data_IF_799275785835
#
_entry.id   IF_799275785835
#
_cell.length_a   1.000
_cell.length_b   1.000
_cell.length_c   1.000
_cell.angle_alpha   90.00
_cell.angle_beta   90.00
_cell.angle_gamma   90.00
#
_symmetry.space_group_name_H-M   'P 1'
#
loop_
_entity.id
_entity.type
_entity.pdbx_description
1 polymer ?
#
# COMPACT_ATOMS: atom_id res chain seq x y z
N UNK A 1 29.40 62.44 49.20
CA UNK A 1 28.45 61.03 48.75
C UNK A 1 27.96 60.64 47.65
N UNK A 2 28.83 59.15 47.35
CA UNK A 2 29.21 58.99 45.94
C UNK A 2 28.30 57.62 46.32
N UNK A 3 27.56 57.69 45.49
CA UNK A 3 26.06 56.34 45.26
C UNK A 3 27.26 55.35 44.07
N UNK A 4 27.15 54.72 44.31
CA UNK A 4 28.09 53.28 43.63
C UNK A 4 26.40 52.28 43.19
N UNK A 5 26.47 52.40 41.96
CA UNK A 5 25.34 51.45 41.20
C UNK A 5 26.06 50.31 40.70
N UNK A 6 25.53 49.36 41.23
CA UNK A 6 26.24 47.39 41.01
C UNK A 6 25.27 47.43 39.71
N UNK A 7 25.60 46.91 38.40
CA UNK A 7 25.06 47.11 37.38
C UNK A 7 25.16 45.26 37.74
N UNK A 8 24.27 44.39 37.70
CA UNK A 8 23.98 43.21 37.90
C UNK A 8 23.82 42.82 36.00
N UNK A 9 24.68 42.32 35.79
CA UNK A 9 24.87 41.14 34.55
C UNK A 9 24.05 40.27 34.74
N UNK A 10 23.15 39.61 34.00
CA UNK A 10 22.37 38.29 33.98
C UNK A 10 22.73 37.63 33.23
N UNK A 11 23.31 36.43 33.04
CA UNK A 11 24.08 35.84 31.60
C UNK A 11 22.89 34.95 31.58
N UNK A 12 21.95 35.25 30.34
CA UNK A 12 21.82 33.99 29.73
C UNK A 12 22.17 33.38 29.39
N UNK A 13 22.19 31.62 29.89
CA UNK A 13 22.67 30.83 29.54
C UNK A 13 21.79 30.28 28.29
N UNK A 14 22.06 30.39 26.97
CA UNK A 14 21.60 30.06 25.90
C UNK A 14 21.78 28.13 26.36
N UNK A 15 20.97 27.29 26.72
CA UNK A 15 21.12 25.97 26.30
C UNK A 15 20.92 25.10 24.99
N UNK A 16 22.19 25.62 24.35
CA UNK A 16 22.13 25.14 23.12
C UNK A 16 21.22 23.78 23.36
N UNK A 17 20.08 22.84 23.08
CA UNK A 17 20.20 21.36 23.19
C UNK A 17 20.94 20.60 21.78
N UNK A 18 22.10 19.86 22.45
CA UNK A 18 22.66 19.20 21.72
C UNK A 18 22.07 18.28 21.04
N UNK A 19 21.31 18.28 19.78
CA UNK A 19 20.76 17.15 19.08
C UNK A 19 21.85 16.19 19.24
N UNK A 20 20.90 15.18 19.91
CA UNK A 20 21.64 13.24 19.91
C UNK A 20 22.51 13.04 18.98
N UNK A 21 23.31 12.43 18.54
CA UNK A 21 23.53 11.88 17.10
C UNK A 21 22.90 10.50 17.21
N UNK A 22 22.18 10.54 16.29
CA UNK A 22 21.34 9.33 15.99
C UNK A 22 21.98 7.84 16.05
N UNK A 23 21.30 6.80 16.84
CA UNK A 23 22.40 5.56 17.16
C UNK A 23 23.14 4.59 15.81
N UNK A 24 23.44 3.48 15.91
CA UNK A 24 24.01 3.03 14.70
C UNK A 24 23.26 2.56 14.17
N UNK A 25 22.07 2.02 14.88
CA UNK A 25 20.76 0.98 14.33
C UNK A 25 20.00 2.03 13.44
N UNK A 26 19.82 2.89 13.99
CA UNK A 26 19.34 4.24 12.89
C UNK A 26 19.96 4.59 11.59
N UNK A 27 21.30 4.82 11.99
CA UNK A 27 21.92 5.57 11.44
C UNK A 27 22.31 3.96 9.46
N UNK A 28 22.12 2.51 10.23
CA UNK A 28 22.55 1.85 9.31
C UNK A 28 20.39 1.64 8.33
N UNK A 29 19.71 1.87 9.52
CA UNK A 29 18.18 1.85 9.02
C UNK A 29 17.90 2.70 8.07
N UNK A 30 18.36 4.07 8.02
CA UNK A 30 18.18 5.37 7.20
C UNK A 30 19.20 4.54 5.48
N UNK A 31 20.08 4.06 5.93
CA UNK A 31 20.57 3.38 4.45
C UNK A 31 19.86 2.59 3.48
N UNK A 32 18.67 1.90 4.31
CA UNK A 32 17.86 0.88 3.88
C UNK A 32 16.38 1.85 2.82
N UNK A 33 16.11 2.77 4.39
CA UNK A 33 14.76 2.77 4.49
C UNK A 33 14.87 4.61 4.32
N UNK A 34 13.57 5.07 4.09
CA UNK A 34 13.04 6.37 3.98
C UNK A 34 11.43 6.40 4.31
N UNK A 35 11.26 7.66 5.21
CA UNK A 35 10.12 8.01 5.79
C UNK A 35 9.39 7.63 4.52
N UNK A 36 7.78 7.78 4.42
CA UNK A 36 6.67 7.84 3.26
C UNK A 36 6.34 9.12 3.51
N UNK A 37 6.23 9.37 1.80
CA UNK A 37 6.19 10.74 1.23
C UNK A 37 5.18 11.29 1.64
N UNK A 38 4.94 12.69 2.73
CA UNK A 38 3.66 13.39 2.71
C UNK A 38 3.14 13.45 1.33
N UNK A 39 1.63 13.10 1.13
CA UNK A 39 1.30 13.45 -0.08
C UNK A 39 1.07 15.11 -0.36
N UNK A 40 1.72 15.32 -1.53
CA UNK A 40 2.40 16.98 -2.03
C UNK A 40 0.83 17.77 -2.33
N UNK A 41 0.23 17.65 -1.42
CA UNK A 41 -1.76 18.45 -1.52
C UNK A 41 -1.52 19.78 -1.69
N UNK A 42 -0.89 20.54 -3.09
CA UNK A 42 -1.69 21.73 -3.44
C UNK A 42 -2.20 21.16 -4.25
N UNK A 43 -3.81 20.67 -3.68
CA UNK A 43 -4.77 20.88 -4.26
C UNK A 43 -5.70 21.91 -5.28
N UNK A 44 -6.23 22.14 -6.01
CA UNK A 44 -6.83 22.52 -6.92
C UNK A 44 -8.14 22.38 -6.39
N UNK A 45 -9.19 23.46 -6.72
CA UNK A 45 -10.77 22.98 -6.49
C UNK A 45 -10.77 21.92 -7.35
N UNK A 46 -10.66 21.58 -9.11
CA UNK A 46 -10.50 20.29 -9.75
C UNK A 46 -10.35 19.45 -9.16
N UNK A 47 -8.73 19.16 -8.81
CA UNK A 47 -8.37 17.77 -7.90
C UNK A 47 -8.63 17.62 -7.20
N UNK A 48 -9.58 18.40 -5.99
CA UNK A 48 -10.45 17.96 -5.03
C UNK A 48 -11.47 17.37 -5.90
N UNK A 49 -11.93 17.95 -6.62
CA UNK A 49 -13.33 17.07 -6.98
C UNK A 49 -13.29 15.68 -7.69
N UNK A 50 -11.81 15.42 -8.60
CA UNK A 50 -11.58 13.86 -9.04
C UNK A 50 -11.10 13.34 -7.70
N UNK A 51 -10.48 13.78 -6.96
CA UNK A 51 -10.17 12.75 -5.19
C UNK A 51 -11.56 12.13 -5.08
N UNK A 52 -12.91 13.38 -4.77
CA UNK A 52 -14.02 13.38 -4.52
C UNK A 52 -15.20 12.11 -5.43
N UNK A 53 -15.02 12.43 -6.61
CA UNK A 53 -15.23 11.51 -7.88
C UNK A 53 -14.90 10.20 -7.33
N UNK A 54 -13.54 9.88 -7.35
CA UNK A 54 -12.75 8.86 -7.45
C UNK A 54 -12.86 8.04 -6.10
N UNK A 55 -13.16 8.77 -5.01
CA UNK A 55 -13.61 8.15 -3.56
C UNK A 55 -15.15 7.23 -3.65
N UNK A 56 -16.14 8.23 -4.54
CA UNK A 56 -17.56 7.63 -4.37
C UNK A 56 -17.47 6.47 -5.77
N UNK A 57 -17.02 6.64 -7.02
CA UNK A 57 -16.39 5.51 -7.98
C UNK A 57 -15.97 4.17 -7.14
N UNK A 58 -14.60 4.13 -6.33
CA UNK A 58 -14.01 3.29 -5.71
C UNK A 58 -15.43 2.57 -4.53
N UNK A 59 -16.52 2.88 -4.04
CA UNK A 59 -17.49 1.95 -3.24
C UNK A 59 -18.37 2.25 -4.27
N UNK A 60 -18.74 2.41 -5.26
CA UNK A 60 -19.73 2.55 -6.29
C UNK A 60 -19.95 0.43 -6.81
N UNK A 61 -20.83 0.35 -6.49
CA UNK A 61 -21.41 -1.20 -6.93
C UNK A 61 -22.14 -1.19 -8.51
N UNK A 62 -22.78 -0.28 -8.79
CA UNK A 62 -22.34 -0.21 -10.36
C UNK A 62 -21.68 -0.36 -11.40
N UNK A 63 -20.37 -0.48 -10.78
CA UNK A 63 -19.32 -0.73 -11.80
C UNK A 63 -19.23 -2.20 -12.02
N UNK A 64 -20.11 -3.36 -11.00
CA UNK A 64 -20.05 -4.09 -11.51
C UNK A 64 -21.02 -5.34 -11.83
N UNK A 65 -21.33 -6.33 -13.05
CA UNK A 65 -22.54 -6.81 -13.47
C UNK A 65 -23.75 -6.99 -13.19
N UNK A 66 -23.64 -7.51 -11.86
CA UNK A 66 -24.77 -7.65 -10.76
C UNK A 66 -25.14 -6.37 -9.65
N UNK A 67 -24.29 -5.49 -9.75
CA UNK A 67 -24.28 -4.75 -8.59
C UNK A 67 -24.26 -4.94 -7.75
N UNK A 68 -23.58 -5.72 -7.47
CA UNK A 68 -22.80 -6.59 -6.03
C UNK A 68 -21.53 -6.34 -5.07
N UNK A 69 -20.87 -5.80 -6.41
CA UNK A 69 -19.51 -5.44 -5.62
C UNK A 69 -18.73 -3.84 -6.38
N UNK A 70 -18.07 -3.54 -5.45
CA UNK A 70 -17.42 -1.94 -5.90
C UNK A 70 -15.66 -2.77 -5.90
N UNK A 71 -14.77 -1.77 -5.79
CA UNK A 71 -13.41 -1.98 -5.39
C UNK A 71 -13.16 -1.90 -3.98
N UNK A 72 -14.18 -1.20 -2.99
CA UNK A 72 -13.95 -1.69 -1.55
C UNK A 72 -14.44 -3.10 -1.48
N UNK A 73 -15.06 -3.92 -2.34
CA UNK A 73 -15.80 -5.21 -1.84
C UNK A 73 -13.90 -6.13 -1.93
N UNK A 74 -13.23 -6.18 -2.71
CA UNK A 74 -11.94 -6.99 -2.23
C UNK A 74 -11.07 -5.97 -1.71
N UNK A 75 -10.70 -4.28 -1.76
CA UNK A 75 -10.02 -3.44 -1.16
C UNK A 75 -10.07 -2.79 -0.11
N UNK A 76 -10.60 -3.59 0.73
CA UNK A 76 -11.67 -3.06 1.72
C UNK A 76 -10.74 -1.73 2.66
N UNK A 77 -11.40 -0.49 2.62
CA UNK A 77 -11.03 0.77 3.44
C UNK A 77 -11.78 1.07 4.41
N UNK A 78 -13.03 0.48 4.42
CA UNK A 78 -13.96 0.21 5.90
C UNK A 78 -13.43 -0.63 6.87
N UNK A 79 -14.14 -0.07 8.44
CA UNK A 79 -13.68 -1.07 9.63
C UNK A 79 -14.85 -2.03 9.92
N UNK A 80 -15.34 -2.93 9.02
CA UNK A 80 -16.18 -3.66 8.85
C UNK A 80 -15.79 -5.46 9.29
N UNK A 81 -13.99 -4.85 9.03
CA UNK A 81 -13.31 -6.07 9.41
C UNK A 81 -12.30 -6.27 10.68
N UNK A 82 -12.80 -6.91 11.77
CA UNK A 82 -11.99 -7.27 12.92
C UNK A 82 -10.13 -6.50 12.96
N UNK A 83 -10.23 -6.61 11.17
CA UNK A 83 -8.28 -6.36 10.94
C UNK A 83 -8.70 -4.96 10.56
N UNK A 84 -9.29 -4.23 10.27
CA UNK A 84 -9.55 -2.68 10.17
C UNK A 84 -8.87 -2.30 8.80
N UNK A 85 -9.62 -2.36 7.57
CA UNK A 85 -9.50 -1.72 6.34
C UNK A 85 -7.65 -1.45 5.62
N UNK A 86 -7.50 -2.61 5.61
CA UNK A 86 -6.07 -2.88 5.21
C UNK A 86 -5.91 -2.52 3.96
N UNK A 87 -6.90 -2.50 3.38
CA UNK A 87 -7.02 -2.71 1.73
C UNK A 87 -7.33 -3.78 1.18
N UNK A 88 -7.50 -5.28 1.76
CA UNK A 88 -7.71 -6.32 1.16
C UNK A 88 -9.36 -6.95 1.56
N UNK A 89 -9.57 -8.06 1.62
CA UNK A 89 -10.54 -8.45 1.94
C UNK A 89 -10.83 -9.80 3.05
N UNK A 90 -9.05 -9.88 3.26
CA UNK A 90 -8.76 -11.22 4.08
C UNK A 90 -8.79 -12.53 3.52
N UNK A 91 -9.10 -12.97 2.38
CA UNK A 91 -9.35 -14.08 1.69
C UNK A 91 -8.47 -14.72 0.63
N UNK A 92 -8.33 -15.29 0.51
CA UNK A 92 -6.88 -16.43 -0.16
C UNK A 92 -7.22 -15.84 -1.34
N UNK A 93 -8.00 -16.24 -2.10
CA UNK A 93 -8.70 -14.82 -2.93
C UNK A 93 -10.09 -14.91 -3.21
N UNK A 94 -10.30 -13.39 -3.91
CA UNK A 94 -11.88 -12.70 -3.65
C UNK A 94 -12.37 -13.53 -4.02
N UNK A 95 -13.56 -13.48 -4.35
CA UNK A 95 -15.39 -13.81 -5.30
C UNK A 95 -15.51 -12.95 -5.63
N UNK A 96 -15.58 -13.34 -6.90
CA UNK A 96 -15.88 -12.21 -7.92
C UNK A 96 -17.50 -12.21 -8.17
N UNK A 97 -18.30 -10.87 -9.13
CA UNK A 97 -19.43 -10.90 -8.89
C UNK A 97 -20.13 -11.78 -9.20
N UNK A 98 -19.73 -12.65 -9.80
CA UNK A 98 -20.63 -13.83 -10.44
C UNK A 98 -20.25 -15.24 -9.39
N UNK A 99 -19.76 -15.27 -8.45
CA UNK A 99 -19.74 -16.44 -7.67
C UNK A 99 -18.02 -16.78 -7.87
N UNK A 100 -17.44 -16.37 -8.70
CA UNK A 100 -15.67 -17.05 -9.04
C UNK A 100 -15.16 -16.57 -8.42
N UNK A 101 -14.12 -17.51 -7.93
CA UNK A 101 -12.48 -17.21 -7.95
C UNK A 101 -11.99 -16.77 -8.22
N UNK A 102 -10.96 -15.32 -7.73
CA UNK A 102 -10.38 -14.97 -8.27
C UNK A 102 -8.85 -15.60 -8.47
N UNK A 103 -7.77 -15.44 -9.13
CA UNK A 103 -6.57 -16.02 -9.29
C UNK A 103 -5.10 -16.39 -8.11
N UNK A 104 -5.29 -15.19 -7.44
CA UNK A 104 -4.25 -14.73 -6.60
C UNK A 104 -5.30 -13.45 -5.65
N UNK A 105 -4.43 -13.55 -4.53
CA UNK A 105 -4.42 -12.83 -2.95
C UNK A 105 -5.06 -11.26 -3.65
N UNK A 106 -5.87 -10.20 -2.68
CA UNK A 106 -5.90 -8.75 -3.43
C UNK A 106 -4.70 -8.37 -2.97
N UNK A 107 -3.55 -8.00 -3.38
CA UNK A 107 -2.69 -7.06 -2.65
C UNK A 107 -3.43 -5.99 -2.14
N UNK A 108 -2.78 -4.80 -0.85
CA UNK A 108 -3.71 -3.58 0.06
C UNK A 108 -3.42 -2.54 -1.58
N UNK A 109 -4.25 -1.73 -1.28
CA UNK A 109 -4.18 -0.20 -2.31
C UNK A 109 -3.52 0.55 -1.16
N UNK A 110 -3.40 0.52 0.33
CA UNK A 110 -2.25 1.49 0.19
C UNK A 110 -1.07 0.96 0.41
N UNK A 111 -0.95 2.51 -0.08
CA UNK A 111 0.61 3.37 -0.52
C UNK A 111 0.91 2.80 -1.91
N UNK A 112 -0.24 1.47 -2.92
CA UNK A 112 0.35 1.25 -3.91
C UNK A 112 0.49 2.31 -5.23
N UNK A 113 0.65 3.69 -4.73
CA UNK A 113 0.80 4.76 -5.65
C UNK A 113 2.37 4.56 -5.71
N UNK A 114 2.94 4.05 -4.77
CA UNK A 114 4.12 4.06 -4.25
C UNK A 114 5.05 3.44 -5.21
N UNK A 115 4.23 2.19 -5.92
CA UNK A 115 4.92 0.93 -6.30
C UNK A 115 5.27 1.63 -8.05
N UNK A 116 6.40 0.95 -8.91
CA UNK A 116 7.19 0.86 -9.83
C UNK A 116 5.67 0.35 -10.76
N UNK A 117 5.01 -0.82 -10.40
CA UNK A 117 4.17 -1.15 -10.98
C UNK A 117 3.03 -1.52 -10.39
N UNK A 118 1.93 -1.97 -11.13
CA UNK A 118 0.74 -2.52 -10.56
C UNK A 118 0.23 -3.96 -11.20
N UNK A 119 -0.40 -4.78 -10.06
CA UNK A 119 -0.42 -6.05 -9.94
C UNK A 119 0.59 -6.95 -9.43
N UNK A 120 0.37 -8.49 -8.95
CA UNK A 120 1.06 -8.88 -8.83
C UNK A 120 2.82 -9.39 -10.05
N UNK A 121 2.28 -9.29 -11.08
CA UNK A 121 3.01 -9.53 -12.10
C UNK A 121 3.07 -8.55 -12.63
N UNK A 122 3.36 -7.34 -12.13
CA UNK A 122 3.76 -5.82 -12.89
C UNK A 122 3.51 -5.49 -13.94
N UNK A 123 1.82 -6.05 -14.86
CA UNK A 123 1.38 -6.19 -16.12
C UNK A 123 1.32 -4.62 -16.49
N UNK A 124 0.85 -3.43 -15.57
CA UNK A 124 0.69 -2.17 -15.78
C UNK A 124 1.54 -1.38 -15.11
N UNK A 125 1.83 -0.33 -15.70
CA UNK A 125 2.82 1.00 -14.77
C UNK A 125 1.98 1.70 -13.79
N UNK A 126 1.04 2.11 -14.47
CA UNK A 126 -0.06 3.12 -13.46
C UNK A 126 -1.40 2.90 -12.83
N UNK A 127 -2.09 3.62 -11.93
CA UNK A 127 -2.99 3.38 -10.95
C UNK A 127 -4.12 3.58 -12.16
N UNK A 128 -3.97 4.70 -12.91
CA UNK A 128 -5.18 4.82 -14.16
C UNK A 128 -5.13 3.33 -14.81
N UNK A 129 -3.92 2.77 -15.56
CA UNK A 129 -4.11 1.43 -16.10
C UNK A 129 -4.89 1.10 -15.68
N UNK A 130 -4.10 0.23 -14.34
CA UNK A 130 -5.00 -0.71 -13.68
C UNK A 130 -6.26 -0.34 -12.81
N UNK A 131 -6.96 0.78 -12.68
CA UNK A 131 -7.91 0.91 -12.47
C UNK A 131 -9.61 0.22 -13.64
N UNK A 132 -8.89 0.28 -14.29
CA UNK A 132 -10.29 -0.25 -15.46
C UNK A 132 -10.33 -1.83 -15.52
N UNK A 133 -9.22 -2.52 -15.43
CA UNK A 133 -8.83 -3.81 -15.50
C UNK A 133 -10.05 -5.38 -14.95
N UNK A 134 -10.00 -4.39 -13.47
CA UNK A 134 -10.70 -5.37 -12.20
C UNK A 134 -12.47 -5.44 -13.32
N UNK A 135 -12.93 -4.38 -13.34
CA UNK A 135 -14.00 -3.70 -13.90
C UNK A 135 -14.86 -5.13 -14.65
N UNK A 136 -13.46 -5.12 -15.99
CA UNK A 136 -14.11 -6.36 -17.14
C UNK A 136 -13.44 -7.67 -16.69
N UNK A 137 -12.68 -7.85 -15.69
CA UNK A 137 -12.57 -9.43 -15.76
C UNK A 137 -13.50 -10.17 -15.30
N UNK A 138 -13.71 -11.29 -16.23
CA UNK A 138 -15.12 -11.64 -15.45
C UNK A 138 -14.93 -12.86 -14.32
N UNK A 139 -13.71 -12.89 -13.40
CA UNK A 139 -13.50 -13.24 -12.32
C UNK A 139 -13.73 -12.25 -11.50
N UNK A 140 -13.89 -10.96 -11.53
CA UNK A 140 -13.42 -9.92 -10.93
C UNK A 140 -15.15 -9.09 -10.95
N UNK A 141 -15.42 -7.93 -11.37
CA UNK A 141 -16.30 -7.48 -11.55
C UNK A 141 -17.42 -7.72 -12.79
N UNK A 142 -17.03 -7.80 -13.71
CA UNK A 142 -17.30 -8.64 -15.00
C UNK A 142 -18.50 -8.01 -16.02
N UNK A 143 -17.77 -6.82 -15.92
CA UNK A 143 -18.64 -5.89 -16.69
C UNK A 143 -17.87 -6.46 -18.34
N UNK A 144 -19.16 -6.10 -19.64
CA UNK A 144 -18.85 -6.79 -20.90
C UNK A 144 -18.55 -6.08 -21.69
N UNK A 145 -18.86 -4.34 -21.10
CA UNK A 145 -18.29 -3.22 -22.56
C UNK A 145 -18.14 -2.08 -21.45
N UNK A 146 -17.22 -1.11 -22.29
CA UNK A 146 -17.07 0.27 -21.67
C UNK A 146 -18.64 1.19 -21.63
N UNK A 147 -19.58 0.89 -22.50
CA UNK A 147 -20.57 1.65 -23.22
C UNK A 147 -21.50 1.50 -21.93
N UNK A 148 -21.42 0.03 -21.09
CA UNK A 148 -22.23 -0.25 -20.44
C UNK A 148 -21.93 0.46 -18.88
N UNK A 149 -20.68 0.23 -18.86
CA UNK A 149 -19.89 1.35 -17.47
C UNK A 149 -20.67 2.52 -17.58
N UNK A 150 -20.58 3.17 -19.14
CA UNK A 150 -20.89 4.89 -18.76
C UNK A 150 -22.18 4.97 -18.93
N UNK A 151 -23.31 3.98 -19.56
CA UNK A 151 -24.43 4.21 -18.96
C UNK A 151 -25.26 4.24 -17.89
N UNK A 152 -24.59 2.98 -17.40
CA UNK A 152 -24.75 2.34 -15.35
C UNK A 152 -24.96 3.97 -15.00
N UNK A 153 -23.50 4.71 -15.18
CA UNK A 153 -22.71 5.92 -14.22
C UNK A 153 -23.98 6.80 -14.65
N UNK A 154 -24.52 6.83 -15.92
CA UNK A 154 -25.31 8.53 -16.42
C UNK A 154 -26.65 8.08 -15.58
N UNK A 155 -27.47 7.10 -15.19
CA UNK A 155 -28.86 6.22 -14.82
C UNK A 155 -28.32 6.55 -13.44
N UNK A 156 -26.95 6.22 -12.68
CA UNK A 156 -27.12 6.78 -11.55
C UNK A 156 -26.35 8.34 -11.47
N UNK A 157 -26.60 8.82 -11.85
CA UNK A 157 -26.75 10.29 -11.39
C UNK A 157 -25.39 11.04 -11.51
N UNK A 158 -23.81 10.44 -11.88
CA UNK A 158 -22.61 10.93 -11.79
C UNK A 158 -22.42 11.99 -12.57
N UNK A 159 -23.52 12.34 -13.61
CA UNK A 159 -22.87 13.62 -14.53
C UNK A 159 -22.48 15.21 -13.73
N UNK A 160 -23.06 15.41 -13.10
CA UNK A 160 -22.57 16.66 -12.15
C UNK A 160 -21.18 16.37 -11.49
N UNK A 161 -21.12 15.14 -11.10
CA UNK A 161 -19.22 14.63 -10.17
C UNK A 161 -18.64 14.65 -11.32
N UNK A 162 -18.59 14.05 -12.23
CA UNK A 162 -17.51 14.47 -13.62
C UNK A 162 -17.75 16.02 -14.11
N UNK A 163 -18.66 16.62 -14.23
CA UNK A 163 -18.65 17.92 -14.66
C UNK A 163 -17.68 18.47 -13.90
N UNK A 164 -17.65 18.62 -12.42
CA UNK A 164 -16.96 19.23 -11.69
C UNK A 164 -15.15 18.85 -11.73
N UNK A 165 -15.13 17.62 -11.59
CA UNK A 165 -14.00 16.92 -11.62
C UNK A 165 -13.34 17.13 -13.28
N UNK A 166 -13.81 17.16 -13.88
CA UNK A 166 -13.53 17.86 -15.16
C UNK A 166 -14.01 18.95 -16.08
N UNK A 167 -13.72 19.89 -15.79
CA UNK A 167 -14.47 21.40 -16.28
C UNK A 167 -13.75 21.26 -17.79
N UNK A 168 -12.40 21.18 -18.43
CA UNK A 168 -11.90 21.35 -19.46
C UNK A 168 -12.50 20.01 -20.37
N UNK A 169 -13.38 19.08 -20.39
CA UNK A 169 -13.15 18.01 -21.24
C UNK A 169 -12.77 18.48 -22.39
N UNK A 170 -12.59 17.81 -23.72
CA UNK A 170 -12.17 18.23 -25.36
C UNK A 170 -13.36 17.87 -25.67
N UNK A 171 -14.39 16.83 -25.15
CA UNK A 171 -15.56 16.44 -25.79
C UNK A 171 -16.55 16.96 -25.66
N UNK A 172 -16.66 18.20 -24.91
CA UNK A 172 -17.62 19.27 -24.57
C UNK A 172 -18.52 19.55 -23.66
N UNK A 173 -19.30 17.50 -23.86
CA UNK A 173 -20.57 17.33 -23.96
C UNK A 173 -20.57 15.91 -22.84
N UNK A 174 -19.61 14.83 -22.91
CA UNK A 174 -19.46 13.74 -22.58
C UNK A 174 -18.13 13.84 -21.57
N UNK A 175 -18.35 14.19 -20.30
CA UNK A 175 -17.40 13.75 -19.47
C UNK A 175 -17.03 12.43 -18.72
N UNK A 176 -18.36 11.79 -18.82
CA UNK A 176 -18.18 10.33 -18.45
C UNK A 176 -17.53 9.54 -19.51
N UNK A 177 -16.70 9.34 -19.04
CA UNK A 177 -15.16 8.05 -20.04
C UNK A 177 -14.62 7.33 -19.16
N UNK A 178 -14.00 6.08 -19.67
CA UNK A 178 -13.47 5.13 -19.26
C UNK A 178 -12.26 6.29 -18.98
N UNK A 179 -11.63 6.74 -19.73
CA UNK A 179 -10.61 7.92 -19.01
C UNK A 179 -10.18 8.26 -17.69
N UNK A 180 -11.65 9.39 -17.96
CA UNK A 180 -11.80 10.13 -17.04
C UNK A 180 -12.22 9.15 -15.64
N UNK A 181 -13.24 8.71 -15.31
CA UNK A 181 -13.56 7.30 -14.47
C UNK A 181 -11.56 6.64 -14.11
N UNK A 182 -10.53 6.32 -14.65
CA UNK A 182 -9.87 5.85 -14.42
C UNK A 182 -8.59 7.38 -13.83
N UNK A 183 -8.46 7.93 -14.44
CA UNK A 183 -8.27 9.29 -13.89
C UNK A 183 -8.49 9.37 -12.33
N UNK A 184 -9.85 9.79 -11.87
CA UNK A 184 -10.56 9.85 -10.88
C UNK A 184 -10.15 9.17 -9.61
N UNK A 185 -10.15 7.55 -10.01
CA UNK A 185 -9.99 6.10 -9.19
C UNK A 185 -8.46 6.73 -8.67
N UNK A 186 -7.90 6.83 -9.92
CA UNK A 186 -6.23 6.71 -9.76
C UNK A 186 -5.83 8.02 -8.83
N UNK A 187 -6.43 9.39 -8.82
CA UNK A 187 -6.38 10.64 -8.19
C UNK A 187 -6.27 9.92 -6.50
N UNK A 188 -8.44 9.31 -6.49
CA UNK A 188 -8.65 8.83 -4.97
C UNK A 188 -7.29 7.53 -4.27
N UNK A 189 -7.13 7.02 -5.38
CA UNK A 189 -5.84 5.78 -4.44
C UNK A 189 -4.70 6.72 -3.81
N UNK A 190 -3.87 7.88 -4.74
CA UNK A 190 -2.63 8.28 -4.00
C UNK A 190 -2.99 9.29 -3.51
N UNK A 191 -4.63 9.38 -2.57
CA UNK A 191 -4.75 9.83 -0.95
C UNK A 191 -4.30 8.45 -0.24
N UNK A 192 -4.20 7.38 -0.54
CA UNK A 192 -4.05 6.31 -0.04
C UNK A 192 -2.53 5.84 0.90
N UNK A 193 -2.07 6.83 1.04
CA UNK A 193 -0.96 6.73 1.84
C UNK A 193 -0.84 6.56 3.39
N UNK A 194 0.10 5.79 4.04
CA UNK A 194 -0.08 5.85 5.72
C UNK A 194 0.85 6.47 5.85
N UNK A 195 0.97 6.39 7.41
CA UNK A 195 2.12 7.02 8.39
C UNK A 195 2.38 6.03 9.38
N UNK A 196 3.20 5.93 10.02
CA UNK A 196 3.22 4.68 11.17
C UNK A 196 4.90 4.95 11.97
N UNK A 197 4.61 4.40 13.26
CA UNK A 197 6.02 5.00 14.13
C UNK A 197 7.19 4.73 13.34
N UNK A 198 7.46 3.64 12.15
CA UNK A 198 8.63 3.51 11.48
C UNK A 198 9.38 4.76 11.19
N UNK A 199 8.06 5.53 10.19
CA UNK A 199 8.13 7.01 9.76
C UNK A 199 8.59 7.74 10.76
N UNK A 200 8.30 7.72 12.06
CA UNK A 200 8.82 8.60 13.07
C UNK A 200 10.26 8.42 13.56
N UNK A 201 10.60 7.15 13.77
CA UNK A 201 11.60 6.79 13.90
C UNK A 201 12.71 6.98 13.16
N UNK A 202 12.55 6.64 11.76
CA UNK A 202 13.46 7.16 10.87
C UNK A 202 13.61 8.65 10.80
N UNK A 203 12.80 9.62 11.26
CA UNK A 203 13.03 10.86 10.61
C UNK A 203 13.62 11.07 12.02
N UNK A 204 13.90 10.59 13.51
CA UNK A 204 14.55 10.55 14.42
C UNK A 204 14.27 10.53 15.86
N UNK A 205 13.57 10.25 16.01
CA UNK A 205 12.78 9.89 17.50
C UNK A 205 12.84 8.74 17.54
N UNK A 206 14.22 8.23 18.12
CA UNK A 206 14.26 6.82 18.12
C UNK A 206 13.59 6.03 19.68
N UNK A 207 12.63 6.97 20.30
CA UNK A 207 11.77 5.90 21.32
C UNK A 207 10.43 5.85 20.63
N UNK A 208 10.46 6.15 19.25
CA UNK A 208 8.62 5.89 18.13
C UNK A 208 8.41 4.25 17.87
N UNK A 209 9.56 3.29 18.69
CA UNK A 209 9.81 2.21 18.56
C UNK A 209 10.33 1.12 19.46
N UNK A 210 9.88 -0.02 20.27
CA UNK A 210 10.02 -0.60 20.95
C UNK A 210 11.60 -0.88 20.81
N UNK A 211 12.15 -1.18 22.24
CA UNK A 211 13.32 -2.41 22.21
C UNK A 211 12.91 -3.39 21.29
N UNK A 212 12.14 -4.40 21.96
CA UNK A 212 11.34 -5.42 20.93
C UNK A 212 11.71 -5.07 19.58
N UNK A 213 10.86 -4.49 18.56
CA UNK A 213 10.68 -3.70 17.56
C UNK A 213 11.94 -3.20 16.88
N UNK A 214 12.91 -2.95 17.61
CA UNK A 214 14.52 -2.19 16.86
C UNK A 214 14.73 -3.90 17.22
N UNK A 215 15.26 -4.99 17.83
CA UNK A 215 15.52 -6.61 17.76
C UNK A 215 15.05 -6.84 16.28
N UNK A 216 13.94 -6.92 16.21
CA UNK A 216 13.51 -7.10 14.69
C UNK A 216 14.29 -6.94 13.70
N UNK A 217 14.24 -5.03 13.85
CA UNK A 217 14.73 -4.20 12.61
C UNK A 217 16.34 -5.10 12.57
N UNK A 218 16.64 -5.15 13.39
CA UNK A 218 18.36 -5.68 13.51
C UNK A 218 17.82 -6.90 12.56
N UNK A 219 17.34 -7.78 13.48
CA UNK A 219 17.45 -8.94 12.13
C UNK A 219 17.14 -9.14 11.07
N UNK A 220 15.88 -8.36 10.59
CA UNK A 220 15.39 -8.02 9.30
C UNK A 220 16.50 -7.75 8.49
N UNK A 221 17.74 -6.98 8.76
CA UNK A 221 18.81 -5.79 8.25
C UNK A 221 19.74 -7.55 8.07
N UNK A 222 19.78 -7.85 9.36
CA UNK A 222 20.92 -8.82 9.38
C UNK A 222 20.60 -9.84 9.03
N UNK A 223 19.85 -10.64 8.46
CA UNK A 223 19.53 -11.70 7.68
C UNK A 223 18.97 -11.45 6.24
N UNK A 224 19.26 -10.31 5.97
CA UNK A 224 19.31 -9.64 4.35
C UNK A 224 17.74 -9.15 3.58
N UNK A 225 16.54 -9.39 4.74
CA UNK A 225 15.53 -9.25 4.23
C UNK A 225 15.43 -7.78 3.27
N UNK A 226 16.36 -7.25 3.53
CA UNK A 226 15.95 -5.51 2.98
C UNK A 226 16.99 -5.57 1.72
N UNK A 227 17.40 -6.75 0.87
CA UNK A 227 17.83 -7.05 -0.44
C UNK A 227 16.32 -6.97 -1.26
N UNK A 228 15.74 -7.22 -0.59
CA UNK A 228 14.14 -7.07 -1.62
C UNK A 228 13.13 -6.00 -0.55
N UNK A 229 13.21 -5.74 0.13
CA UNK A 229 12.38 -5.07 0.85
C UNK A 229 12.73 -3.92 1.49
N UNK A 230 13.17 -3.16 0.38
CA UNK A 230 13.83 -1.86 0.93
C UNK A 230 13.02 -0.64 0.47
N UNK A 231 13.58 0.76 0.58
CA UNK A 231 13.01 1.96 0.46
C UNK A 231 11.46 2.50 0.93
N UNK A 232 11.01 3.64 0.65
CA UNK A 232 9.75 3.92 1.42
C UNK A 232 9.02 3.08 1.84
N UNK A 233 8.12 1.97 0.93
CA UNK A 233 7.18 1.00 1.03
C UNK A 233 7.86 0.06 1.41
N UNK A 234 8.97 -0.79 1.58
CA UNK A 234 9.53 -1.83 1.61
C UNK A 234 9.43 -2.70 1.34
N UNK A 235 9.78 -2.16 -0.53
CA UNK A 235 9.01 -3.04 -1.27
C UNK A 235 8.05 -2.67 -2.31
N UNK A 236 7.49 -3.51 -3.46
CA UNK A 236 6.79 -2.36 -4.20
C UNK A 236 8.20 -1.75 -5.29
N UNK A 237 9.25 -1.89 -5.46
CA UNK A 237 10.19 -1.33 -6.58
C UNK A 237 10.70 -1.93 -7.14
N UNK A 238 10.86 -4.35 -7.10
CA UNK A 238 11.83 -5.02 -7.87
C UNK A 238 10.45 -5.96 -7.94
N UNK A 239 10.78 -6.48 -9.41
CA UNK A 239 10.34 -7.65 -9.39
C UNK A 239 11.38 -8.88 -9.10
N UNK A 240 11.18 -10.19 -8.08
CA UNK A 240 12.00 -11.46 -8.20
C UNK A 240 10.88 -12.61 -7.63
N UNK A 241 12.08 -13.32 -8.37
CA UNK A 241 11.29 -15.17 -8.52
C UNK A 241 11.23 -14.96 -7.15
N UNK A 242 9.89 -15.69 -6.89
CA UNK A 242 9.74 -16.84 -5.67
C UNK A 242 10.39 -17.97 -6.05
N UNK A 243 11.02 -18.07 -4.54
CA UNK A 243 11.94 -19.34 -4.42
C UNK A 243 12.97 -19.67 -5.24
N UNK A 244 13.90 -18.44 -5.19
CA UNK A 244 15.13 -17.91 -5.85
C UNK A 244 16.24 -19.55 -5.74
N UNK A 245 15.97 -19.48 -4.20
CA UNK A 245 17.20 -20.29 -3.32
C UNK A 245 16.29 -21.84 -3.25
N UNK A 246 15.62 -22.01 -2.59
CA UNK A 246 14.61 -22.97 -2.53
C UNK A 246 13.13 -22.89 -3.44
N UNK A 247 13.11 -23.89 -4.13
CA UNK A 247 11.85 -23.57 -5.06
C UNK A 247 10.60 -23.80 -4.01
N UNK A 248 9.23 -22.66 -4.73
CA UNK A 248 8.15 -22.62 -3.65
C UNK A 248 7.55 -23.41 -4.38
N UNK A 249 6.00 -24.21 -3.38
CA UNK A 249 5.55 -25.18 -3.98
C UNK A 249 4.36 -24.86 -4.99
N UNK A 250 3.83 -23.75 -4.97
CA UNK A 250 2.69 -23.37 -6.03
C UNK A 250 3.29 -23.12 -7.37
N UNK A 251 3.34 -24.34 -8.74
CA UNK A 251 3.60 -23.94 -9.39
C UNK A 251 3.19 -23.83 -10.73
N UNK A 252 1.56 -23.10 -10.25
CA UNK A 252 0.52 -23.10 -11.05
C UNK A 252 1.09 -21.43 -11.58
N UNK A 253 1.06 -20.87 -10.63
CA UNK A 253 0.85 -19.24 -11.17
C UNK A 253 2.60 -19.28 -11.79
N UNK A 254 2.55 -18.91 -12.93
CA UNK A 254 3.75 -18.49 -13.64
C UNK A 254 4.25 -17.06 -13.53
N UNK A 255 3.34 -16.00 -12.96
CA UNK A 255 3.91 -14.90 -12.17
C UNK A 255 4.00 -14.18 -14.00
N UNK A 256 5.23 -13.52 -13.85
CA UNK A 256 5.76 -12.50 -14.98
C UNK A 256 5.36 -13.02 -16.20
N UNK A 257 5.77 -14.26 -16.41
CA UNK A 257 5.78 -15.10 -17.68
C UNK A 257 4.39 -15.41 -18.18
N UNK A 258 2.92 -15.38 -17.44
CA UNK A 258 2.17 -15.34 -17.84
C UNK A 258 1.43 -13.99 -19.10
N UNK A 259 2.17 -13.02 -18.52
CA UNK A 259 2.14 -11.84 -19.22
C UNK A 259 3.34 -11.34 -20.53
N UNK A 260 4.65 -11.83 -19.99
CA UNK A 260 5.89 -11.96 -21.52
C UNK A 260 5.53 -12.47 -22.29
N UNK A 261 5.25 -14.16 -21.52
CA UNK A 261 5.52 -15.18 -22.78
C UNK A 261 7.02 -15.92 -22.89
N UNK A 262 7.64 -15.09 -21.68
CA UNK A 262 9.13 -15.27 -21.74
C UNK A 262 9.36 -16.80 -20.78
N UNK A 263 9.88 -17.26 -20.87
CA UNK A 263 10.24 -18.78 -19.72
C UNK A 263 11.06 -17.88 -18.84
N UNK A 264 12.15 -17.14 -18.34
CA UNK A 264 12.96 -16.74 -17.92
C UNK A 264 12.14 -15.56 -16.90
N UNK A 265 10.86 -15.20 -17.42
CA UNK A 265 9.84 -14.61 -16.39
C UNK A 265 9.32 -15.52 -15.48
N UNK A 266 9.43 -16.78 -15.57
CA UNK A 266 8.83 -17.35 -14.66
C UNK A 266 8.90 -17.22 -13.40
N UNK A 267 7.89 -17.17 -12.52
CA UNK A 267 7.75 -17.27 -10.99
C UNK A 267 7.86 -15.82 -10.24
N UNK A 268 8.37 -14.93 -11.47
CA UNK A 268 8.79 -13.49 -11.08
C UNK A 268 7.35 -13.35 -10.80
N UNK A 269 7.71 -12.38 -9.33
CA UNK A 269 6.66 -11.19 -9.03
C UNK A 269 7.27 -10.03 -8.37
N UNK A 270 6.04 -8.98 -8.56
CA UNK A 270 5.62 -7.67 -7.56
C UNK A 270 6.48 -7.77 -6.11
N UNK A 271 7.71 -7.92 -5.57
CA UNK A 271 7.91 -8.06 -3.95
C UNK A 271 7.10 -6.58 -3.47
N UNK A 272 5.70 -7.52 -2.58
CA UNK A 272 5.09 -6.69 -2.13
C UNK A 272 5.83 -5.77 -0.48
N UNK A 273 5.42 -4.31 -0.81
CA UNK A 273 5.10 -3.86 0.49
C UNK A 273 4.61 -4.16 1.92
N UNK A 274 5.25 -4.28 3.04
CA UNK A 274 5.91 -4.34 4.68
C UNK A 274 5.08 -3.59 4.85
N UNK A 275 3.93 -2.22 4.24
CA UNK A 275 3.60 -1.45 5.02
C UNK A 275 2.35 -2.16 5.71
N UNK A 276 1.73 -1.77 6.81
CA UNK A 276 0.65 -2.61 7.10
C UNK A 276 -0.04 -3.46 7.33
N UNK A 277 1.62 -4.52 6.61
CA UNK A 277 1.45 -6.22 6.62
C UNK A 277 1.03 -7.15 7.70
N UNK A 278 0.57 -6.51 8.98
CA UNK A 278 -0.14 -7.60 9.81
C UNK A 278 -1.10 -7.60 9.87
N UNK A 279 -2.00 -6.41 9.09
CA UNK A 279 -3.68 -6.67 8.51
C UNK A 279 -3.76 -7.05 7.33
N UNK A 280 -2.69 -8.24 6.48
CA UNK A 280 -3.35 -8.29 5.34
C UNK A 280 -3.19 -9.43 5.41
N UNK A 281 -3.19 -10.86 6.05
CA UNK A 281 -3.61 -11.99 5.64
C UNK A 281 -4.42 -12.66 4.84
N UNK A 282 -4.30 -13.71 4.63
CA UNK A 282 -3.18 -14.44 4.36
C UNK A 282 -2.28 -13.67 3.47
N UNK A 283 -0.78 -14.40 3.10
CA UNK A 283 0.14 -13.87 2.84
C UNK A 283 0.74 -14.39 1.47
N UNK A 284 1.76 -13.84 0.30
CA UNK A 284 2.02 -14.24 -0.90
C UNK A 284 1.15 -14.26 -2.08
N UNK A 285 0.98 -14.30 -3.14
CA UNK A 285 0.52 -13.67 -4.22
C UNK A 285 -0.92 -15.14 -4.55
N UNK A 286 -0.69 -15.99 -3.78
CA UNK A 286 -1.47 -17.83 -3.60
C UNK A 286 -1.97 -17.25 -2.35
N UNK A 287 -2.39 -16.53 -1.32
CA UNK A 287 -2.58 -16.80 -0.15
C UNK A 287 -2.32 -18.04 0.71
N UNK A 288 -0.76 -18.35 0.22
CA UNK A 288 -0.41 -19.55 0.66
C UNK A 288 0.35 -19.45 2.34
N UNK A 289 0.15 -18.48 2.65
CA UNK A 289 0.95 -18.89 4.09
C UNK A 289 -0.61 -18.18 5.22
N UNK A 290 -1.37 -18.60 6.09
CA UNK A 290 -2.16 -18.06 6.66
C UNK A 290 -2.03 -17.17 7.79
N UNK A 291 -0.35 -17.21 8.13
CA UNK A 291 0.21 -16.19 9.38
C UNK A 291 1.20 -15.31 9.05
N UNK A 292 1.88 -14.29 9.58
CA UNK A 292 2.59 -13.90 9.39
C UNK A 292 4.25 -14.44 9.65
N UNK A 293 3.67 -15.03 11.16
CA UNK A 293 5.23 -15.99 11.11
C UNK A 293 5.30 -16.94 9.97
N UNK A 294 4.54 -17.46 9.44
CA UNK A 294 4.75 -18.48 8.27
C UNK A 294 5.11 -17.72 7.41
N UNK A 295 4.64 -16.60 7.31
CA UNK A 295 5.22 -16.09 5.43
C UNK A 295 6.47 -15.26 5.93
N UNK A 296 6.79 -15.23 7.49
CA UNK A 296 7.96 -14.78 7.61
C UNK A 296 9.23 -15.57 7.24
N UNK A 297 8.51 -17.43 7.59
CA UNK A 297 9.48 -18.18 7.92
C UNK A 297 9.57 -18.72 6.34
N UNK A 298 9.02 -19.07 5.36
CA UNK A 298 8.43 -19.71 4.14
C UNK A 298 9.48 -18.63 3.46
N UNK A 299 9.71 -16.89 3.70
CA UNK A 299 10.28 -16.21 2.78
C UNK A 299 11.69 -16.40 3.08
N UNK A 300 11.90 -16.21 4.21
CA UNK A 300 12.87 -16.84 4.84
C UNK A 300 14.07 -18.33 4.02
N UNK A 301 13.43 -19.10 3.95
CA UNK A 301 13.29 -20.35 3.60
C UNK A 301 13.59 -20.34 1.74
N UNK A 302 12.70 -20.01 1.31
CA UNK A 302 12.66 -19.62 -0.53
C UNK A 302 13.33 -18.88 -0.92
N UNK A 303 13.21 -17.68 -0.37
CA UNK A 303 14.44 -16.97 -0.75
C UNK A 303 15.54 -16.55 -0.25
N UNK A 304 16.11 -17.36 0.80
CA UNK A 304 17.12 -16.94 1.68
C UNK A 304 18.30 -17.96 1.56
N UNK A 305 17.11 -19.05 1.55
CA UNK A 305 17.95 -20.73 1.75
C UNK A 305 18.36 -21.12 3.48
N UNK A 306 17.35 -19.69 4.31
CA UNK A 306 17.86 -19.56 5.68
C UNK A 306 17.00 -20.27 6.55
N UNK A 307 16.95 -20.95 8.07
CA UNK A 307 16.20 -21.28 8.84
C UNK A 307 15.86 -20.30 10.12
N UNK A 308 14.94 -19.57 10.22
CA UNK A 308 14.63 -18.56 11.65
C UNK A 308 13.90 -19.43 12.66
N UNK A 309 14.26 -19.10 13.76
CA UNK A 309 13.84 -19.93 14.78
C UNK A 309 12.21 -19.21 15.05
N UNK A 310 11.49 -19.69 15.58
CA UNK A 310 10.05 -18.99 16.15
C UNK A 310 10.39 -17.80 17.03
N UNK A 311 11.29 -17.89 17.58
CA UNK A 311 11.62 -16.60 18.31
C UNK A 311 12.21 -15.43 17.38
N UNK A 312 12.92 -15.88 16.68
CA UNK A 312 13.41 -14.82 15.37
C UNK A 312 12.51 -14.27 14.72
N UNK A 313 11.27 -14.96 14.42
CA UNK A 313 10.19 -15.02 13.39
C UNK A 313 9.44 -13.92 14.47
N UNK A 314 9.07 -14.16 15.30
CA UNK A 314 8.36 -13.07 16.35
C UNK A 314 9.25 -11.60 16.62
N UNK A 315 10.23 -11.70 16.69
CA UNK A 315 10.99 -10.30 16.80
C UNK A 315 10.66 -9.69 15.37
N UNK A 316 10.97 -10.08 14.06
CA UNK A 316 10.57 -9.41 12.82
C UNK A 316 9.28 -8.82 13.16
N UNK A 317 8.34 -9.81 13.10
CA UNK A 317 6.50 -9.81 13.24
C UNK A 317 6.66 -8.54 14.38
N UNK A 318 7.17 -8.38 15.43
CA UNK A 318 7.51 -6.91 16.32
C UNK A 318 7.92 -5.95 16.01
N UNK A 319 8.05 -6.19 14.76
CA UNK A 319 9.60 -5.15 14.16
C UNK A 319 8.14 -4.82 12.83
N UNK A 320 7.42 -5.28 12.41
CA UNK A 320 6.11 -4.99 11.44
C UNK A 320 5.37 -4.39 12.05
N UNK A 321 5.09 -4.55 13.61
CA UNK A 321 4.11 -3.89 14.44
C UNK A 321 4.29 -2.12 14.26
N UNK A 322 5.81 -1.81 13.65
CA UNK A 322 6.02 -0.55 13.81
C UNK A 322 5.30 0.28 12.75
N UNK A 323 5.15 -0.57 11.33
CA UNK A 323 4.27 -0.45 10.62
C UNK A 323 3.24 -0.55 10.42
N UNK A 324 2.59 -0.41 11.38
CA UNK A 324 1.15 -0.40 11.30
C UNK A 324 0.71 1.29 11.48
N UNK A 325 -0.21 1.55 11.29
CA UNK A 325 -1.17 2.74 10.53
C UNK A 325 -2.43 2.90 11.27
N UNK A 326 -2.07 3.24 12.55
CA UNK A 326 -3.58 3.38 13.50
C UNK A 326 -4.18 4.35 13.06
N UNK A 327 -3.90 5.45 12.28
CA UNK A 327 -4.90 6.55 11.66
C UNK A 327 -5.84 6.20 10.54
N UNK A 328 -5.63 4.74 10.43
CA UNK A 328 -6.46 3.96 9.05
C UNK A 328 -7.69 4.13 9.71
N UNK A 329 -7.59 3.50 11.23
CA UNK A 329 -8.88 3.63 11.99
C UNK A 329 -9.79 5.07 12.11
N UNK A 330 -9.08 6.07 11.82
CA UNK A 330 -9.76 7.33 11.69
C UNK A 330 -10.56 7.93 10.73
N UNK A 331 -9.88 7.59 9.44
CA UNK A 331 -10.20 8.08 8.09
C UNK A 331 -11.71 7.08 7.52
N UNK A 332 -11.81 6.57 8.27
CA UNK A 332 -12.92 5.38 8.06
C UNK A 332 -14.32 6.04 8.52
N UNK A 333 -14.15 6.51 9.93
CA UNK A 333 -15.36 6.75 10.53
C UNK A 333 -15.41 8.13 10.63
N UNK A 334 -14.92 8.86 9.80
CA UNK A 334 -15.52 10.56 9.53
C UNK A 334 -16.42 10.16 8.40
N UNK A 335 -17.84 10.02 8.47
CA UNK A 335 -18.80 9.96 7.70
C UNK A 335 -19.32 11.31 7.12
#
# INVERSE_FOLDING_TARGET
MIKTIFALLLCVACYIADAATPSELLTTARSYFSPLPKPALTLDQTALARIALGKQLYFESALSINNSQSCNSCHRLDNRLENGGAGVDNLKTSVGALGQLGERNAPSTWNSSLHFAQFWDARVKTLAEQATLPIFNPKEMAMTSPAQVINRLKDKGYHELFRQAFPTSKDGVNRITMENLAIALADFQRTLVTQDRFDTYLSGDETAITAQEKAGLTLFIEKGCVACHNGPVMGGQLLMKMGIVEPYPNKVDLGRAQVTGNAGDKFFFKVPSLRNVLNTAPYFHDGGAATIEQAIIDTAKHQLGIRLTEQEANDIKAFFGSLDNQAILTLATSK
#
